data_IF_302429908799
#
_entry.id   IF_302429908799
#
_cell.length_a   1.000
_cell.length_b   1.000
_cell.length_c   1.000
_cell.angle_alpha   90.00
_cell.angle_beta   90.00
_cell.angle_gamma   90.00
#
_symmetry.space_group_name_H-M   'P 1'
#
loop_
_entity.id
_entity.type
_entity.pdbx_description
1 polymer ?
#
# COMPACT_ATOMS: atom_id res chain seq x y z
N UNK A 1 -7.74 -11.70 -2.73
CA UNK A 1 -7.89 -10.22 -1.48
C UNK A 1 -6.98 -9.29 -1.88
N UNK A 2 -5.64 -9.74 -0.93
CA UNK A 2 -4.52 -8.74 -1.35
C UNK A 2 -4.05 -8.54 -3.38
N UNK A 3 -4.09 -9.28 -4.07
CA UNK A 3 -4.27 -8.61 -5.13
C UNK A 3 -5.15 -7.83 -5.82
N UNK A 4 -6.33 -7.18 -4.77
CA UNK A 4 -6.69 -6.27 -5.27
C UNK A 4 -6.27 -5.12 -4.51
N UNK A 5 -4.88 -4.76 -4.30
CA UNK A 5 -4.18 -3.91 -3.88
C UNK A 5 -3.52 -3.41 -5.06
N UNK A 6 -3.20 -3.99 -5.84
CA UNK A 6 -2.40 -3.75 -7.23
C UNK A 6 -3.36 -2.86 -7.90
N UNK A 7 -4.67 -3.08 -8.20
CA UNK A 7 -4.99 -2.02 -9.16
C UNK A 7 -5.08 -0.66 -8.95
N UNK A 8 -5.92 -0.78 -7.20
CA UNK A 8 -5.70 0.34 -6.62
C UNK A 8 -4.28 1.21 -6.45
N UNK A 9 -3.39 0.93 -6.43
CA UNK A 9 -1.76 1.38 -6.67
C UNK A 9 -1.57 1.67 -8.21
N UNK A 10 -2.03 1.00 -8.90
CA UNK A 10 -2.10 1.19 -10.34
C UNK A 10 -2.45 2.51 -10.66
N UNK A 11 -4.28 3.09 -10.45
CA UNK A 11 -5.03 3.55 -11.04
C UNK A 11 -3.90 5.22 -10.00
N UNK A 12 -3.22 4.94 -8.66
CA UNK A 12 -3.07 6.17 -8.33
C UNK A 12 -1.67 6.76 -9.00
N UNK A 13 -1.06 5.62 -9.62
CA UNK A 13 -0.09 5.98 -10.09
C UNK A 13 -0.07 6.75 -11.68
N UNK A 14 -1.44 6.66 -12.36
CA UNK A 14 -1.84 7.35 -13.50
C UNK A 14 -2.16 8.43 -12.66
N UNK A 15 -2.02 9.23 -11.72
CA UNK A 15 -2.26 10.80 -11.21
C UNK A 15 -0.44 11.34 -11.61
N UNK A 16 -0.40 11.92 -11.78
CA UNK A 16 0.51 12.83 -12.58
C UNK A 16 1.47 13.22 -11.38
N UNK A 17 2.66 12.84 -11.05
CA UNK A 17 3.80 12.45 -9.33
C UNK A 17 3.11 12.24 -8.11
N UNK A 18 2.35 10.80 -8.08
CA UNK A 18 1.55 10.75 -7.29
C UNK A 18 2.81 9.49 -6.79
N UNK A 19 3.37 8.90 -7.86
CA UNK A 19 3.94 7.46 -8.06
C UNK A 19 4.77 7.76 -9.03
N UNK A 20 6.23 8.25 -8.59
CA UNK A 20 6.83 8.23 -9.54
C UNK A 20 8.07 6.50 -10.62
N UNK A 21 8.16 6.47 -11.76
CA UNK A 21 8.67 4.98 -11.83
C UNK A 21 10.04 4.99 -11.38
N UNK A 22 10.83 3.78 -11.88
CA UNK A 22 10.23 2.36 -11.67
C UNK A 22 9.02 1.66 -11.13
N UNK A 23 7.83 1.48 -11.41
CA UNK A 23 7.07 0.53 -10.64
C UNK A 23 7.35 -0.95 -10.36
N UNK A 24 7.20 -1.35 -9.43
CA UNK A 24 7.29 -2.95 -8.99
C UNK A 24 5.70 -3.79 -8.81
N UNK A 25 4.90 -3.69 -9.41
CA UNK A 25 3.56 -3.98 -8.61
C UNK A 25 3.60 -5.65 -8.37
N UNK A 26 4.48 -6.18 -9.18
CA UNK A 26 5.03 -7.94 -8.72
C UNK A 26 5.78 -7.74 -7.19
N UNK A 27 6.46 -7.10 -6.65
CA UNK A 27 6.73 -7.10 -5.29
C UNK A 27 6.16 -6.39 -4.30
N UNK A 28 5.93 -7.34 -3.49
CA UNK A 28 5.38 -6.93 -2.43
C UNK A 28 5.56 -6.03 -1.15
N UNK A 29 7.14 -6.60 -1.22
CA UNK A 29 7.99 -5.15 -0.30
C UNK A 29 7.53 -4.13 -0.76
N UNK A 30 7.34 -3.74 -2.35
CA UNK A 30 7.86 -2.68 -2.69
C UNK A 30 6.02 -2.24 -2.38
N UNK A 31 5.05 -2.79 -3.15
CA UNK A 31 4.14 -2.42 -2.86
C UNK A 31 3.30 -2.40 -1.55
N UNK A 32 3.72 -2.52 -0.53
CA UNK A 32 3.65 -2.40 1.45
C UNK A 32 3.84 -1.10 1.30
N UNK A 33 5.25 -0.74 0.97
CA UNK A 33 6.01 0.56 1.48
C UNK A 33 5.19 1.81 0.44
N UNK A 34 4.91 1.45 -0.50
CA UNK A 34 4.32 3.06 -1.24
C UNK A 34 2.86 2.97 -0.85
N UNK A 35 2.04 1.67 -0.31
CA UNK A 35 0.89 2.66 0.83
C UNK A 35 0.97 2.68 2.10
N UNK A 36 2.86 2.51 2.92
CA UNK A 36 3.12 3.13 3.82
C UNK A 36 3.02 4.68 3.49
N UNK A 37 3.76 5.15 2.62
CA UNK A 37 3.52 6.63 1.73
C UNK A 37 2.77 7.18 1.72
N UNK A 38 1.25 6.52 0.97
CA UNK A 38 0.73 7.01 0.52
C UNK A 38 -0.57 7.03 1.32
N UNK A 39 -0.91 6.55 2.27
CA UNK A 39 -2.16 6.25 3.41
C UNK A 39 -1.90 7.57 4.46
N UNK A 40 -3.06 7.98 4.61
CA UNK A 40 -3.58 9.47 5.54
C UNK A 40 -3.68 8.40 6.89
N UNK A 41 -2.60 8.05 7.41
CA UNK A 41 -2.19 7.55 9.03
C UNK A 41 -1.39 8.73 9.56
N UNK A 42 -1.63 8.44 11.12
CA UNK A 42 -0.65 8.83 11.81
C UNK A 42 0.90 8.33 11.61
N UNK A 43 1.60 9.34 11.81
CA UNK A 43 3.21 9.18 11.67
C UNK A 43 3.53 7.57 12.56
N UNK A 44 3.33 7.56 13.83
CA UNK A 44 3.58 6.56 15.01
C UNK A 44 2.63 5.13 13.83
N UNK A 45 1.52 5.00 13.60
CA UNK A 45 0.97 3.98 12.87
C UNK A 45 1.68 3.65 11.54
N UNK A 46 2.43 4.32 10.56
CA UNK A 46 3.49 4.46 9.44
C UNK A 46 4.59 3.89 9.89
N UNK A 47 5.07 4.33 10.94
CA UNK A 47 6.36 3.44 11.86
C UNK A 47 6.22 2.17 11.81
N UNK A 48 5.32 1.87 13.16
CA UNK A 48 4.49 0.62 13.18
C UNK A 48 4.41 -0.30 12.07
N UNK A 49 4.12 0.19 10.72
CA UNK A 49 4.17 -0.85 9.47
C UNK A 49 5.29 -0.88 8.79
N UNK A 50 6.13 -0.23 8.63
CA UNK A 50 7.85 -0.03 7.98
C UNK A 50 8.83 -0.69 8.88
N UNK A 51 8.35 -1.32 10.56
CA UNK A 51 9.23 -2.14 11.17
C UNK A 51 8.40 -3.23 10.68
N UNK A 52 7.93 -3.76 10.64
CA UNK A 52 7.22 -4.93 9.86
C UNK A 52 8.29 -5.51 8.93
N UNK A 53 8.91 -6.72 9.16
CA UNK A 53 9.57 -7.37 8.07
C UNK A 53 9.17 -8.31 7.49
N UNK A 54 7.73 -8.53 7.64
CA UNK A 54 6.96 -9.23 6.35
C UNK A 54 6.44 -8.46 5.48
N UNK A 55 6.59 -8.81 4.46
CA UNK A 55 6.10 -7.53 3.39
C UNK A 55 4.16 -8.14 3.28
N UNK A 56 4.22 -9.34 3.67
CA UNK A 56 2.69 -10.12 3.54
C UNK A 56 2.07 -9.37 4.69
N UNK A 57 2.36 -9.22 6.07
CA UNK A 57 1.69 -9.05 7.34
C UNK A 57 1.62 -7.72 7.04
N UNK A 58 2.35 -6.76 6.27
CA UNK A 58 1.91 -5.30 5.77
C UNK A 58 0.99 -5.06 4.56
N UNK A 59 1.21 -6.09 3.98
CA UNK A 59 -0.29 -5.77 3.07
C UNK A 59 -1.47 -6.03 3.50
N UNK A 60 -1.45 -6.91 4.88
CA UNK A 60 -2.72 -7.16 5.32
C UNK A 60 -3.27 -6.46 6.23
N UNK A 61 -2.71 -5.67 6.56
CA UNK A 61 -2.93 -4.85 7.38
C UNK A 61 -3.37 -3.29 6.34
N UNK A 62 -2.96 -3.39 5.55
CA UNK A 62 -3.05 -2.13 4.63
C UNK A 62 -4.55 -2.43 4.09
N UNK A 63 -4.48 -4.10 3.70
CA UNK A 63 -6.08 -4.24 2.77
C UNK A 63 -7.13 -3.95 4.06
N UNK A 64 -7.24 -4.41 4.94
CA UNK A 64 -7.77 -4.37 6.12
C UNK A 64 -8.62 -3.05 6.47
N UNK A 65 -7.53 -1.82 6.40
CA UNK A 65 -7.59 -0.42 6.25
C UNK A 65 -8.03 0.14 5.70
N UNK A 66 -8.13 -0.04 3.64
CA UNK A 66 -8.83 0.19 3.03
C UNK A 66 -10.23 -0.57 2.53
N UNK A 67 -10.00 -1.79 3.13
CA UNK A 67 -11.51 -2.55 3.30
C UNK A 67 -12.59 -1.90 4.02
N UNK A 68 -11.95 -1.70 5.41
CA UNK A 68 -12.79 -0.72 6.02
C UNK A 68 -13.43 0.96 5.23
N UNK A 69 -12.89 1.43 4.64
CA UNK A 69 -13.00 2.64 4.06
C UNK A 69 -13.96 1.93 2.68
N UNK A 70 -14.09 1.03 2.25
CA UNK A 70 -14.82 0.71 0.98
C UNK A 70 -13.81 0.58 -0.50
N UNK A 71 -12.91 0.69 -0.13
CA UNK A 71 -11.73 0.78 -1.57
C UNK A 71 -11.54 -0.47 -1.90
N UNK A 72 -11.67 -1.55 -1.10
CA UNK A 72 -10.58 -2.54 -1.58
C UNK A 72 -11.79 -3.92 -1.27
N UNK A 73 -12.03 -5.01 -2.17
CA UNK A 73 -12.53 -6.01 -1.60
C UNK A 73 -11.96 -7.19 -1.93
#
# INVERSE_FOLDING_TARGET
>A
KLAALVPLLQAMAQDAGRLPPPHRFDDAAWVGYRFCELLPIPAIARQKLLELEDPISRLEIVFKFLAQRGLVK
#
